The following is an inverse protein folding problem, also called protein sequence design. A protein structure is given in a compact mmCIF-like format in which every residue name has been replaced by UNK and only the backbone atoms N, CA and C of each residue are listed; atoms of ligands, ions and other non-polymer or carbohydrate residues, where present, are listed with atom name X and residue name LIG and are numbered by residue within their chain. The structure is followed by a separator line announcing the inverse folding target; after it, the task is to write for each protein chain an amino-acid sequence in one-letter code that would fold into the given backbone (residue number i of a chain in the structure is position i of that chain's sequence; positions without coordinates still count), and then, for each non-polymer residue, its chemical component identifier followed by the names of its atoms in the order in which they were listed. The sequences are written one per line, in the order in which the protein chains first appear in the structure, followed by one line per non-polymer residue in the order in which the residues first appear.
data_IF_359971229905
#
_entry.id   IF_359971229905
#
_cell.length_a   1.000
_cell.length_b   1.000
_cell.length_c   1.000
_cell.angle_alpha   90.00
_cell.angle_beta   90.00
_cell.angle_gamma   90.00
#
_symmetry.space_group_name_H-M   'P 1'
#
loop_
_entity.id
_entity.type
_entity.pdbx_description
1 polymer ?
#
# COMPACT_ATOMS: atom_id res chain seq x y z
N UNK A 1 -13.77 -28.66 18.87
CA UNK A 1 -12.58 -29.45 18.38
C UNK A 1 -12.46 -31.16 18.03
N UNK A 2 -11.99 -31.75 17.77
CA UNK A 2 -11.99 -32.89 17.48
C UNK A 2 -10.76 -33.61 16.81
N UNK A 3 -10.36 -34.33 17.78
CA UNK A 3 -9.11 -35.19 17.04
C UNK A 3 -7.71 -34.27 17.81
N UNK A 4 -6.63 -34.49 17.32
CA UNK A 4 -4.87 -34.22 17.51
C UNK A 4 -4.04 -33.78 16.22
N UNK A 5 -3.01 -33.15 16.58
CA UNK A 5 -2.31 -32.87 15.26
C UNK A 5 -2.59 -32.66 14.28
N UNK A 6 -2.18 -33.18 13.42
CA UNK A 6 -2.47 -33.58 11.79
C UNK A 6 -3.94 -33.42 11.62
N UNK A 7 -4.77 -34.66 12.61
CA UNK A 7 -5.74 -35.08 12.10
C UNK A 7 -7.17 -34.00 13.16
N UNK A 8 -6.60 -32.83 13.56
CA UNK A 8 -7.39 -31.86 14.65
C UNK A 8 -8.40 -31.44 13.23
N UNK A 9 -9.38 -31.41 13.76
CA UNK A 9 -10.97 -30.68 12.92
C UNK A 9 -11.06 -29.98 14.14
N UNK A 10 -11.90 -28.71 13.42
CA UNK A 10 -12.47 -27.33 13.93
C UNK A 10 -13.93 -27.20 13.30
N UNK A 11 -14.88 -27.74 13.83
CA UNK A 11 -16.22 -27.58 13.19
C UNK A 11 -16.61 -28.96 11.54
N UNK A 12 -15.41 -29.65 12.10
CA UNK A 12 -15.09 -30.85 11.46
C UNK A 12 -14.07 -30.42 9.81
N UNK A 13 -13.80 -29.03 9.80
CA UNK A 13 -12.68 -28.60 8.56
C UNK A 13 -11.30 -29.17 8.86
N UNK A 14 -10.96 -30.15 8.40
CA UNK A 14 -9.43 -30.42 8.42
C UNK A 14 -8.61 -29.07 8.31
N UNK A 15 -7.25 -29.12 8.34
CA UNK A 15 -6.54 -28.50 8.24
C UNK A 15 -6.28 -27.67 6.69
N UNK A 16 -6.50 -28.61 5.58
CA UNK A 16 -6.37 -27.95 4.21
C UNK A 16 -7.79 -27.40 3.61
N UNK A 17 -8.85 -27.74 4.22
CA UNK A 17 -10.26 -27.14 4.26
C UNK A 17 -10.01 -25.89 4.95
N UNK A 18 -9.27 -25.26 6.40
CA UNK A 18 -9.07 -24.22 7.23
C UNK A 18 -7.95 -23.15 6.05
N UNK A 19 -6.96 -23.53 5.68
CA UNK A 19 -6.43 -23.29 4.64
C UNK A 19 -7.20 -22.81 3.37
N UNK A 20 -7.93 -23.81 2.87
CA UNK A 20 -8.27 -23.41 1.52
C UNK A 20 -9.84 -22.00 1.86
N UNK A 21 -10.18 -22.03 3.12
CA UNK A 21 -11.14 -21.50 3.28
C UNK A 21 -10.24 -19.98 3.59
N UNK A 22 -9.48 -19.84 4.33
CA UNK A 22 -8.73 -18.17 4.06
C UNK A 22 -8.42 -18.57 2.83
N UNK A 23 -7.40 -18.99 1.54
CA UNK A 23 -7.03 -18.41 0.60
C UNK A 23 -8.13 -17.81 -0.39
N UNK A 24 -9.82 -18.32 -0.26
CA UNK A 24 -11.00 -17.74 -0.60
C UNK A 24 -11.25 -16.30 -0.29
N UNK A 25 -11.29 -16.41 1.34
CA UNK A 25 -11.69 -15.60 1.94
C UNK A 25 -10.63 -14.20 1.22
N UNK A 26 -9.12 -14.74 1.66
CA UNK A 26 -8.39 -13.98 0.48
C UNK A 26 -8.60 -13.16 -0.81
N UNK A 27 -9.66 -14.10 -1.58
CA UNK A 27 -9.42 -13.96 -2.60
C UNK A 27 -11.06 -12.74 -3.23
N UNK A 28 -12.15 -12.99 -2.39
CA UNK A 28 -13.25 -12.66 -2.50
C UNK A 28 -14.06 -11.90 -1.26
N UNK A 29 -13.39 -11.56 -0.01
CA UNK A 29 -13.58 -11.16 1.19
C UNK A 29 -14.82 -12.07 1.59
N UNK A 30 -15.72 -11.37 2.60
CA UNK A 30 -16.32 -11.64 3.22
C UNK A 30 -17.78 -11.59 2.08
N UNK A 31 -17.69 -11.36 1.03
CA UNK A 31 -18.87 -10.77 0.06
C UNK A 31 -20.18 -10.01 0.30
N UNK A 32 -21.02 -10.40 0.91
CA UNK A 32 -22.37 -9.99 1.17
C UNK A 32 -22.99 -10.78 2.62
N UNK A 33 -21.80 -11.12 3.35
CA UNK A 33 -21.47 -12.34 4.37
C UNK A 33 -22.44 -13.85 3.18
N UNK A 34 -22.46 -14.06 2.08
CA UNK A 34 -22.69 -14.91 1.75
C UNK A 34 -21.72 -15.88 1.34
N UNK A 35 -21.53 -17.23 1.39
CA UNK A 35 -20.56 -18.12 1.46
C UNK A 35 -20.89 -18.96 0.51
N UNK A 36 -21.19 -18.76 -0.52
CA UNK A 36 -22.02 -19.37 -1.87
C UNK A 36 -20.86 -19.86 -2.72
N UNK A 37 -19.53 -18.83 -2.82
CA UNK A 37 -18.24 -18.77 -3.57
C UNK A 37 -17.50 -19.93 -2.78
N UNK A 38 -17.59 -20.64 -1.80
CA UNK A 38 -16.92 -21.28 -0.70
C UNK A 38 -17.12 -22.76 -0.99
N UNK A 39 -18.71 -23.16 -0.97
CA UNK A 39 -19.08 -24.10 -1.55
C UNK A 39 -18.17 -25.16 -2.90
N UNK A 40 -18.32 -24.17 -3.73
CA UNK A 40 -17.37 -25.00 -4.82
C UNK A 40 -15.75 -25.41 -5.02
N UNK A 41 -15.52 -24.36 -3.86
CA UNK A 41 -13.71 -24.54 -4.07
C UNK A 41 -13.29 -25.35 -2.60
N UNK A 42 -14.50 -25.76 -1.31
CA UNK A 42 -14.40 -26.67 -0.34
C UNK A 42 -14.89 -27.98 -0.57
N UNK A 43 -14.39 -28.94 -0.96
CA UNK A 43 -14.66 -30.48 -0.86
C UNK A 43 -15.76 -30.60 0.41
N UNK A 44 -16.98 -31.39 0.01
CA UNK A 44 -17.79 -32.33 0.72
C UNK A 44 -18.01 -31.75 2.34
N UNK A 45 -18.52 -30.24 1.75
CA UNK A 45 -18.67 -29.39 2.78
C UNK A 45 -20.33 -28.83 2.49
N UNK A 46 -21.36 -28.69 3.01
CA UNK A 46 -22.45 -27.89 3.27
C UNK A 46 -22.26 -26.35 3.60
N UNK A 47 -23.30 -25.90 2.99
CA UNK A 47 -23.27 -24.27 3.28
C UNK A 47 -23.32 -23.94 4.41
N UNK A 48 -24.41 -24.41 5.35
CA UNK A 48 -24.19 -24.34 6.78
C UNK A 48 -23.30 -24.69 7.16
N UNK A 49 -22.32 -25.47 7.13
CA UNK A 49 -21.57 -25.75 7.64
C UNK A 49 -20.18 -24.61 7.50
N UNK A 50 -19.97 -24.41 6.17
CA UNK A 50 -19.08 -23.19 5.93
C UNK A 50 -19.66 -22.13 6.03
N UNK A 51 -21.25 -21.41 6.67
CA UNK A 51 -21.41 -20.71 7.40
C UNK A 51 -20.92 -20.63 8.81
N UNK A 52 -21.07 -21.59 9.16
CA UNK A 52 -20.75 -22.07 11.06
C UNK A 52 -19.46 -21.31 11.34
N UNK A 53 -18.47 -22.32 10.16
CA UNK A 53 -17.06 -22.53 9.99
C UNK A 53 -16.77 -20.70 9.92
N UNK A 54 -17.10 -20.39 8.90
CA UNK A 54 -17.28 -18.75 8.08
C UNK A 54 -17.42 -17.79 9.56
N UNK A 55 -18.53 -17.83 10.39
CA UNK A 55 -19.02 -17.40 11.25
C UNK A 55 -17.81 -17.22 12.95
N UNK A 56 -17.25 -18.60 13.23
CA UNK A 56 -16.34 -18.70 13.96
C UNK A 56 -14.92 -18.21 13.64
N UNK A 57 -14.56 -18.01 12.34
CA UNK A 57 -13.53 -17.44 11.75
C UNK A 57 -13.58 -15.75 11.95
N UNK A 58 -14.46 -15.38 11.96
CA UNK A 58 -14.71 -14.08 11.66
C UNK A 58 -14.75 -13.39 13.25
N UNK A 59 -15.48 -14.70 14.11
CA UNK A 59 -14.95 -14.15 15.57
C UNK A 59 -13.57 -14.13 16.16
N UNK A 60 -12.87 -15.15 15.60
CA UNK A 60 -10.66 -15.34 15.71
C UNK A 60 -10.80 -14.08 15.46
N UNK A 61 -10.61 -13.56 14.26
CA UNK A 61 -9.82 -12.23 13.84
C UNK A 61 -10.08 -11.11 14.12
N UNK A 62 -11.75 -11.07 14.89
CA UNK A 62 -12.05 -10.01 15.62
C UNK A 62 -11.36 -9.99 17.39
N UNK A 63 -10.80 -10.74 18.06
CA UNK A 63 -10.41 -11.11 18.96
C UNK A 63 -8.98 -10.06 19.19
N UNK A 64 -8.56 -9.91 20.61
CA UNK A 64 -7.59 -8.99 20.75
C UNK A 64 -6.23 -9.55 19.68
N UNK A 65 -5.25 -8.74 19.11
CA UNK A 65 -3.85 -9.42 18.37
C UNK A 65 -3.30 -9.75 19.61
N UNK A 66 -2.93 -10.57 19.84
CA UNK A 66 -1.61 -11.16 20.32
C UNK A 66 -0.94 -12.14 19.82
N UNK A 67 0.28 -12.68 20.59
CA UNK A 67 1.59 -13.69 20.13
C UNK A 67 0.92 -15.11 20.39
N UNK A 68 -0.15 -15.45 20.81
CA UNK A 68 -0.84 -16.73 21.43
C UNK A 68 -0.92 -17.61 20.19
N UNK A 69 -0.11 -18.60 20.20
CA UNK A 69 -0.31 -19.59 18.99
C UNK A 69 -1.56 -20.16 18.44
N UNK A 70 -2.50 -19.97 19.57
CA UNK A 70 -4.23 -20.22 19.64
C UNK A 70 -5.33 -19.39 19.79
N UNK A 71 -6.48 -19.19 19.21
CA UNK A 71 -7.27 -18.06 19.46
C UNK A 71 -8.04 -18.51 21.17
N UNK A 72 -9.10 -17.87 21.41
CA UNK A 72 -9.09 -17.86 22.98
C UNK A 72 -10.03 -19.21 23.43
N UNK A 73 -10.33 -19.97 22.01
CA UNK A 73 -10.87 -21.03 22.20
C UNK A 73 -10.52 -22.01 22.57
N UNK A 74 -8.87 -22.31 22.07
CA UNK A 74 -7.80 -23.16 21.93
C UNK A 74 -7.36 -23.45 20.56
N UNK A 75 -8.22 -23.14 19.55
CA UNK A 75 -8.17 -23.14 18.05
C UNK A 75 -6.79 -22.71 17.51
N UNK A 76 -6.01 -23.29 16.97
CA UNK A 76 -4.47 -22.90 16.45
C UNK A 76 -4.60 -22.06 15.42
N UNK A 77 -3.84 -20.97 15.39
CA UNK A 77 -3.51 -20.09 14.53
C UNK A 77 -3.11 -20.00 13.17
N UNK A 78 -1.95 -21.36 13.04
CA UNK A 78 -1.45 -22.04 11.78
C UNK A 78 -0.95 -20.61 10.93
N UNK A 79 0.10 -20.04 11.98
CA UNK A 79 0.81 -19.00 11.16
C UNK A 79 -0.29 -17.66 10.22
N UNK A 80 -1.59 -17.80 10.71
CA UNK A 80 -2.67 -16.83 10.36
C UNK A 80 -2.00 -15.42 10.72
N UNK A 81 -1.76 -14.35 9.82
CA UNK A 81 -1.73 -12.73 9.69
C UNK A 81 -2.69 -11.85 10.31
N UNK A 82 -3.66 -12.07 11.35
CA UNK A 82 -4.80 -11.48 11.44
C UNK A 82 -4.38 -9.75 10.87
N UNK A 83 -3.32 -9.20 11.05
CA UNK A 83 -3.90 -8.02 10.52
C UNK A 83 -3.37 -7.79 8.81
N UNK A 84 -3.07 -8.77 8.42
CA UNK A 84 -3.18 -9.04 6.47
C UNK A 84 -4.51 -9.19 6.21
N UNK A 85 -4.81 -10.20 6.63
CA UNK A 85 -6.68 -10.56 6.62
C UNK A 85 -7.55 -9.70 6.50
N UNK A 86 -7.36 -8.46 7.37
CA UNK A 86 -8.17 -7.55 7.89
C UNK A 86 -7.99 -6.54 7.00
N UNK A 87 -7.13 -6.29 6.73
CA UNK A 87 -6.80 -5.47 5.64
C UNK A 87 -6.83 -5.75 4.52
N UNK A 88 -6.92 -7.14 4.00
CA UNK A 88 -7.76 -7.60 2.62
C UNK A 88 -9.05 -7.52 2.85
N UNK A 89 -9.73 -8.19 3.58
CA UNK A 89 -11.48 -7.77 4.02
C UNK A 89 -11.56 -6.29 3.29
N UNK A 90 -11.03 -5.18 4.20
CA UNK A 90 -11.00 -3.94 4.17
C UNK A 90 -11.17 -3.83 3.01
N UNK A 91 -10.06 -3.92 2.18
CA UNK A 91 -9.87 -3.19 0.58
C UNK A 91 -10.82 -3.86 -0.35
N UNK A 92 -11.01 -4.89 0.29
CA UNK A 92 -12.50 -5.91 -0.62
C UNK A 92 -13.74 -5.30 -0.86
N UNK A 93 -13.95 -4.49 0.79
CA UNK A 93 -15.25 -4.14 0.96
C UNK A 93 -15.25 -2.61 0.39
N UNK A 94 -14.07 -1.72 0.59
CA UNK A 94 -13.92 -1.00 0.12
C UNK A 94 -14.21 -0.61 -1.80
N UNK A 95 -13.46 -1.85 -2.60
CA UNK A 95 -13.60 -2.15 -3.85
C UNK A 95 -15.53 -2.09 -4.14
N UNK A 96 -15.96 -3.05 -3.59
CA UNK A 96 -17.59 -3.44 -3.68
C UNK A 96 -17.94 -1.88 -3.49
N UNK A 97 -17.87 -1.14 -2.33
CA UNK A 97 -18.60 0.23 -2.21
C UNK A 97 -18.20 1.08 -3.24
N UNK A 98 -17.12 1.30 -3.50
CA UNK A 98 -16.81 2.26 -4.70
C UNK A 98 -17.66 1.76 -6.34
N UNK A 99 -17.11 0.56 -6.49
CA UNK A 99 -18.24 0.18 -7.63
C UNK A 99 -19.56 0.12 -7.39
N UNK A 100 -20.22 -0.10 -6.53
CA UNK A 100 -21.53 0.17 -6.78
C UNK A 100 -22.11 1.59 -6.67
N UNK A 101 -21.12 2.36 -5.73
CA UNK A 101 -21.51 4.05 -5.90
C UNK A 101 -21.25 4.48 -7.55
N UNK A 102 -20.58 3.96 -8.22
CA UNK A 102 -20.37 4.13 -9.66
C UNK A 102 -21.17 3.66 -10.24
N UNK A 103 -21.74 2.20 -10.07
CA UNK A 103 -22.72 1.87 -10.86
C UNK A 103 -24.37 2.52 -10.55
N UNK A 104 -24.36 3.00 -9.16
CA UNK A 104 -25.88 4.10 -8.55
C UNK A 104 -26.08 5.24 -9.46
N UNK A 105 -24.48 6.23 -9.57
CA UNK A 105 -24.05 7.49 -10.09
C UNK A 105 -23.36 7.12 -11.43
N UNK A 106 -23.70 6.88 -12.11
CA UNK A 106 -23.13 7.14 -13.85
C UNK A 106 -22.77 8.50 -14.18
N UNK A 107 -21.62 8.76 -14.46
CA UNK A 107 -21.24 9.78 -15.21
C UNK A 107 -20.91 10.82 -14.03
N UNK A 108 -20.04 10.35 -12.71
CA UNK A 108 -19.89 10.42 -11.87
C UNK A 108 -18.49 10.01 -11.60
N UNK A 109 -17.00 11.17 -11.57
CA UNK A 109 -15.91 10.46 -11.30
C UNK A 109 -15.76 9.66 -10.64
N UNK A 110 -15.06 8.66 -10.86
CA UNK A 110 -14.34 7.71 -9.59
C UNK A 110 -13.91 7.89 -8.66
N UNK A 111 -13.20 9.16 -8.79
CA UNK A 111 -12.42 9.37 -7.29
C UNK A 111 -12.57 11.04 -7.67
N UNK A 112 -12.36 11.85 -6.41
CA UNK A 112 -12.29 13.53 -6.49
C UNK A 112 -10.97 14.17 -7.36
N UNK A 113 -11.45 15.37 -7.55
CA UNK A 113 -10.09 15.89 -8.01
C UNK A 113 -9.13 16.12 -7.18
N UNK A 114 -9.37 16.46 -6.13
CA UNK A 114 -8.14 15.99 -4.91
C UNK A 114 -7.46 15.31 -5.06
N UNK A 115 -7.82 13.74 -4.19
CA UNK A 115 -7.16 12.21 -5.00
C UNK A 115 -6.80 12.42 -6.21
N UNK A 116 -7.27 12.56 -7.31
CA UNK A 116 -6.55 12.37 -8.63
C UNK A 116 -5.16 13.24 -8.78
N UNK A 117 -5.37 14.70 -8.06
CA UNK A 117 -3.92 15.34 -8.57
C UNK A 117 -3.12 15.30 -7.61
N UNK A 118 -2.73 14.33 -5.85
CA UNK A 118 -2.12 13.77 -5.45
C UNK A 118 -1.53 12.39 -6.12
N UNK A 119 -1.96 12.33 -7.37
CA UNK A 119 -2.25 10.58 -7.60
C UNK A 119 -1.82 10.89 -9.02
N UNK A 120 -0.86 11.75 -9.61
CA UNK A 120 -0.43 11.80 -11.14
C UNK A 120 -0.45 10.35 -11.80
N UNK A 121 -0.07 8.84 -11.34
CA UNK A 121 -0.19 8.19 -12.11
C UNK A 121 -1.08 7.52 -12.13
N UNK A 122 -2.62 7.78 -12.05
CA UNK A 122 -3.71 7.51 -12.46
C UNK A 122 -4.34 8.73 -13.87
N UNK A 123 -3.45 9.51 -14.02
CA UNK A 123 -3.47 10.48 -14.92
C UNK A 123 -3.93 9.95 -16.24
N UNK A 124 -4.93 9.80 -17.13
CA UNK A 124 -5.86 9.47 -18.63
C UNK A 124 -4.43 9.09 -19.17
N UNK A 125 -4.16 8.27 -19.99
CA UNK A 125 -3.11 7.89 -20.66
C UNK A 125 -3.91 7.50 -22.07
N UNK A 126 -3.33 7.62 -23.24
CA UNK A 126 -3.71 7.10 -24.78
C UNK A 126 -5.00 6.16 -24.91
N UNK A 127 -4.58 5.22 -24.29
CA UNK A 127 -5.75 4.10 -24.49
C UNK A 127 -6.06 3.65 -22.72
N UNK A 128 -5.67 3.32 -22.00
CA UNK A 128 -6.35 3.40 -20.78
C UNK A 128 -7.12 4.86 -19.72
N UNK A 129 -8.08 4.76 -19.68
CA UNK A 129 -9.05 5.56 -19.09
C UNK A 129 -9.91 5.16 -17.90
N UNK A 130 -10.48 5.93 -16.87
CA UNK A 130 -11.23 5.82 -16.31
C UNK A 130 -12.32 4.87 -15.94
N UNK A 131 -12.63 4.50 -17.36
CA UNK A 131 -13.77 3.51 -17.41
C UNK A 131 -13.02 1.86 -17.52
N UNK A 132 -11.70 2.37 -17.68
CA UNK A 132 -11.38 0.79 -17.81
C UNK A 132 -10.68 0.66 -16.26
N UNK A 133 -10.27 1.54 -15.53
CA UNK A 133 -10.20 1.48 -13.83
C UNK A 133 -11.45 0.78 -13.56
N UNK A 134 -13.07 1.33 -13.73
CA UNK A 134 -13.88 0.81 -13.08
C UNK A 134 -14.32 -0.68 -13.30
N UNK A 135 -13.48 -0.86 -14.73
CA UNK A 135 -13.59 -2.49 -15.16
C UNK A 135 -12.71 -3.68 -14.32
N UNK A 136 -11.43 -2.48 -14.13
CA UNK A 136 -10.82 -3.56 -13.81
C UNK A 136 -11.12 -3.37 -12.07
N UNK A 137 -11.61 -2.85 -11.27
CA UNK A 137 -12.39 -3.12 -9.81
C UNK A 137 -13.69 -3.88 -9.91
N UNK A 138 -14.21 -3.87 -11.15
CA UNK A 138 -15.49 -4.58 -10.88
C UNK A 138 -14.58 -6.72 -11.67
N UNK A 139 -13.51 -6.37 -12.28
CA UNK A 139 -13.47 -7.86 -12.63
C UNK A 139 -12.68 -8.25 -11.42
N UNK A 140 -11.68 -7.32 -10.68
CA UNK A 140 -11.25 -7.65 -9.22
C UNK A 140 -12.43 -8.81 -8.14
N UNK A 141 -13.56 -8.26 -8.00
CA UNK A 141 -14.66 -8.69 -7.64
C UNK A 141 -15.13 -10.00 -7.89
N UNK A 142 -15.00 -10.08 -9.69
CA UNK A 142 -15.51 -11.37 -10.15
C UNK A 142 -15.03 -12.39 -10.08
N UNK A 143 -13.25 -12.31 -10.18
CA UNK A 143 -12.46 -13.04 -10.04
C UNK A 143 -11.81 -13.64 -9.39
N UNK A 144 -11.61 -12.60 -8.58
CA UNK A 144 -10.87 -12.33 -7.24
C UNK A 144 -9.59 -12.08 -7.19
N UNK A 145 -8.97 -11.05 -5.94
CA UNK A 145 -7.84 -10.39 -5.98
C UNK A 145 -7.00 -11.66 -6.06
N UNK A 146 -5.68 -11.05 -7.20
CA UNK A 146 -4.47 -11.95 -7.31
C UNK A 146 -4.98 -12.63 -8.49
N UNK A 147 -6.20 -12.76 -8.89
CA UNK A 147 -6.29 -13.72 -10.30
C UNK A 147 -5.80 -12.47 -11.57
N UNK A 148 -5.01 -11.85 -11.69
CA UNK A 148 -4.11 -11.23 -12.83
C UNK A 148 -4.20 -12.17 -13.79
N UNK A 149 -3.84 -13.03 -13.88
CA UNK A 149 -4.27 -13.67 -15.39
C UNK A 149 -5.64 -14.11 -15.85
N UNK A 150 -6.56 -14.19 -14.96
CA UNK A 150 -7.98 -14.47 -15.68
C UNK A 150 -8.39 -13.06 -15.44
N UNK A 151 -8.33 -12.13 -14.93
CA UNK A 151 -9.12 -10.93 -15.94
C UNK A 151 -8.28 -10.49 -16.47
N UNK A 152 -6.99 -10.47 -17.08
CA UNK A 152 -6.91 -10.30 -18.47
C UNK A 152 -7.44 -11.16 -19.55
N UNK A 153 -7.14 -12.29 -19.42
CA UNK A 153 -8.06 -13.41 -20.18
C UNK A 153 -9.26 -13.26 -20.47
N UNK A 154 -10.27 -12.48 -19.32
CA UNK A 154 -11.45 -11.93 -19.67
C UNK A 154 -12.19 -11.36 -20.42
N UNK A 155 -12.43 -11.86 -22.23
CA UNK A 155 -12.90 -11.46 -23.13
C UNK A 155 -13.59 -10.57 -23.01
N UNK A 156 -14.92 -10.63 -22.13
CA UNK A 156 -15.83 -10.03 -21.82
C UNK A 156 -15.74 -8.51 -21.82
N UNK A 157 -14.55 -8.16 -20.69
CA UNK A 157 -14.22 -6.82 -20.22
C UNK A 157 -13.23 -6.40 -21.19
N UNK A 158 -12.76 -7.09 -22.46
CA UNK A 158 -11.75 -6.80 -23.05
C UNK A 158 -10.71 -5.56 -22.82
N UNK A 159 -10.36 -6.04 -21.78
CA UNK A 159 -9.39 -5.03 -21.09
C UNK A 159 -8.03 -5.12 -21.73
N UNK A 160 -7.59 -6.87 -22.39
CA UNK A 160 -6.73 -7.00 -23.22
C UNK A 160 -6.26 -6.02 -24.12
N UNK A 161 -7.15 -6.36 -24.70
CA UNK A 161 -7.13 -4.94 -26.53
C UNK A 161 -6.66 -3.60 -25.74
N UNK A 162 -7.17 -3.45 -24.43
CA UNK A 162 -6.72 -1.25 -24.26
C UNK A 162 -5.08 -1.48 -23.74
N UNK A 163 -4.93 -2.70 -22.89
CA UNK A 163 -3.32 -3.02 -22.34
C UNK A 163 -2.41 -3.42 -23.33
N UNK A 164 -2.88 -3.83 -24.39
CA UNK A 164 -1.73 -3.92 -25.58
C UNK A 164 -1.38 -2.75 -26.30
N UNK A 165 -2.85 -2.01 -26.61
CA UNK A 165 -2.61 -0.53 -26.92
C UNK A 165 -1.82 0.14 -26.28
N UNK A 166 -1.91 0.35 -25.04
CA UNK A 166 -1.26 1.50 -24.02
C UNK A 166 0.40 1.03 -24.20
N UNK A 167 1.04 -0.69 -23.85
CA UNK A 167 2.43 -1.47 -23.71
C UNK A 167 2.63 -1.18 -25.40
N UNK A 168 1.46 -0.64 -26.75
CA UNK A 168 2.34 -0.62 -27.94
C UNK A 168 3.02 -2.37 -28.09
N UNK A 169 2.30 -3.16 -27.62
CA UNK A 169 2.45 -4.89 -28.15
C UNK A 169 1.71 -4.86 -28.80
N UNK A 170 1.21 -6.03 -30.16
CA UNK A 170 0.67 -6.20 -30.82
C UNK A 170 -0.13 -7.42 -30.26
N UNK A 171 -1.75 -7.20 -30.57
CA UNK A 171 -3.18 -8.18 -30.11
C UNK A 171 -2.36 -9.26 -31.17
N UNK A 172 -2.05 -10.45 -30.55
CA UNK A 172 -2.11 -11.85 -30.99
C UNK A 172 -3.16 -12.83 -30.25
N UNK A 173 -4.27 -12.69 -31.10
CA UNK A 173 -5.31 -14.12 -31.08
C UNK A 173 -4.39 -15.23 -31.86
N UNK A 174 -4.34 -15.99 -30.54
CA UNK A 174 -4.03 -17.04 -30.60
C UNK A 174 -4.91 -17.98 -30.28
N UNK A 175 -5.45 -19.11 -31.43
CA UNK A 175 -6.57 -19.37 -30.92
C UNK A 175 -6.12 -20.43 -30.20
N UNK A 176 -6.92 -20.62 -29.30
CA UNK A 176 -6.93 -21.15 -28.22
C UNK A 176 -7.20 -22.81 -28.59
N UNK A 177 -6.99 -23.90 -29.24
CA UNK A 177 -6.82 -24.74 -29.31
C UNK A 177 -5.23 -25.66 -29.90
N UNK A 178 -4.20 -24.70 -30.27
CA UNK A 178 -3.02 -25.62 -31.08
C UNK A 178 -1.75 -25.71 -30.17
N UNK A 179 -2.03 -25.37 -28.37
CA UNK A 179 -1.00 -26.02 -27.35
C UNK A 179 -1.07 -27.21 -27.10
N UNK A 180 -2.17 -27.96 -27.47
CA UNK A 180 -2.30 -29.31 -26.79
C UNK A 180 -1.89 -30.29 -27.94
N UNK A 181 -1.88 -29.95 -29.08
CA UNK A 181 -2.07 -31.64 -30.00
C UNK A 181 -0.56 -32.19 -30.50
N UNK A 182 0.47 -31.91 -30.02
CA UNK A 182 1.95 -32.63 -29.76
C UNK A 182 2.45 -32.73 -28.75
N UNK A 183 1.77 -33.93 -27.60
CA UNK A 183 1.96 -35.04 -27.27
C UNK A 183 2.18 -36.55 -27.60
N UNK A 184 3.32 -36.99 -27.91
CA UNK A 184 2.76 -38.27 -27.90
C UNK A 184 2.61 -38.93 -26.34
N UNK A 185 1.65 -39.82 -26.89
CA UNK A 185 0.70 -41.00 -25.54
C UNK A 185 1.94 -41.72 -25.14
N UNK A 186 2.77 -42.13 -24.52
CA UNK A 186 3.18 -43.05 -23.01
C UNK A 186 3.28 -42.83 -22.09
N UNK A 187 2.68 -43.89 -21.43
CA UNK A 187 2.82 -44.88 -20.24
C UNK A 187 3.28 -44.29 -18.85
N UNK A 188 1.76 -44.39 -17.94
CA UNK A 188 1.60 -45.12 -16.88
C UNK A 188 2.81 -44.85 -15.85
N UNK A 189 2.87 -44.11 -15.00
CA UNK A 189 2.66 -44.85 -13.12
C UNK A 189 2.22 -44.47 -12.17
N UNK A 190 1.26 -45.09 -11.53
CA UNK A 190 1.06 -45.02 -9.81
C UNK A 190 2.47 -44.37 -8.89
N UNK A 191 1.56 -43.81 -8.08
CA UNK A 191 2.28 -44.06 -6.44
C UNK A 191 2.93 -43.26 -6.08
N UNK A 192 3.26 -43.10 -4.63
CA UNK A 192 4.12 -43.35 -3.73
C UNK A 192 5.39 -42.24 -3.22
N UNK A 193 4.49 -41.80 -2.07
CA UNK A 193 5.28 -40.82 -0.94
C UNK A 193 6.55 -41.32 -0.94
N UNK A 194 7.90 -40.62 -0.43
CA UNK A 194 9.15 -41.48 0.59
C UNK A 194 10.00 -40.31 1.16
N UNK A 195 9.74 -40.56 2.46
CA UNK A 195 10.49 -39.79 3.41
C UNK A 195 12.24 -40.33 3.76
N UNK A 196 13.02 -39.88 4.04
CA UNK A 196 13.96 -39.96 4.79
C UNK A 196 14.68 -40.82 4.60
N UNK A 197 16.24 -40.80 4.28
CA UNK A 197 17.41 -41.29 5.15
C UNK A 197 18.40 -42.49 4.73
N UNK A 198 19.36 -42.40 4.63
CA UNK A 198 20.39 -43.27 5.08
C UNK A 198 21.28 -44.39 3.78
N UNK A 199 22.59 -43.60 4.00
CA UNK A 199 23.75 -44.56 4.16
C UNK A 199 24.68 -45.19 2.90
N UNK A 200 25.81 -45.05 2.66
CA UNK A 200 26.44 -46.09 2.74
C UNK A 200 27.24 -46.62 1.38
N UNK A 201 28.34 -46.91 0.99
CA UNK A 201 29.45 -47.44 0.01
C UNK A 201 29.37 -48.42 -1.20
N UNK A 202 30.30 -48.69 -1.66
CA UNK A 202 31.56 -48.15 -1.90
C UNK A 202 32.21 -49.47 -3.31
N UNK A 203 33.00 -49.17 -4.40
CA UNK A 203 34.05 -50.29 -4.58
C UNK A 203 33.83 -51.00 -5.98
N UNK A 204 34.56 -51.13 -6.51
CA UNK A 204 34.56 -51.82 -7.85
C UNK A 204 34.55 -51.51 -9.30
N UNK A 205 34.95 -50.66 -10.57
CA UNK A 205 36.38 -50.96 -11.12
C UNK A 205 36.22 -51.83 -11.96
N UNK A 206 36.77 -51.88 -13.11
CA UNK A 206 37.55 -52.39 -14.16
C UNK A 206 37.64 -52.44 -15.34
N UNK A 207 38.36 -51.63 -16.24
CA UNK A 207 38.70 -52.13 -17.33
C UNK A 207 37.75 -52.26 -18.59
N UNK A 208 38.04 -51.99 -20.06
CA UNK A 208 39.62 -51.15 -20.95
C UNK A 208 38.75 -51.21 -21.94
N UNK A 209 39.52 -50.42 -22.96
CA UNK A 209 40.14 -50.74 -23.90
C UNK A 209 39.67 -49.45 -25.34
N UNK A 210 40.99 -48.42 -25.48
CA UNK A 210 41.76 -47.29 -26.64
C UNK A 210 40.63 -47.40 -27.89
N UNK A 211 41.09 -46.12 -28.49
CA UNK A 211 40.93 -45.91 -29.97
C UNK A 211 41.12 -44.70 -30.63
N UNK A 212 42.36 -44.02 -30.38
CA UNK A 212 42.76 -42.62 -30.94
C UNK A 212 42.19 -41.39 -31.31
N UNK A 213 42.82 -40.24 -31.28
CA UNK A 213 43.23 -39.04 -31.99
C UNK A 213 42.57 -38.42 -32.87
N UNK A 214 42.67 -36.85 -32.83
CA UNK A 214 42.80 -35.38 -34.20
C UNK A 214 42.08 -35.05 -33.36
N UNK A 215 42.23 -33.46 -32.20
CA UNK A 215 43.36 -32.44 -32.97
C UNK A 215 42.37 -31.61 -33.44
N UNK A 216 42.27 -29.97 -33.03
CA UNK A 216 41.61 -28.78 -33.76
C UNK A 216 40.56 -28.86 -34.73
N UNK A 217 39.79 -27.29 -34.16
CA UNK A 217 39.97 -26.51 -34.33
C UNK A 217 39.35 -24.82 -33.56
N UNK A 218 39.91 -24.22 -32.69
CA UNK A 218 39.02 -23.59 -32.10
C UNK A 218 38.94 -21.99 -33.26
N UNK A 219 37.53 -21.92 -33.71
CA UNK A 219 37.57 -20.96 -35.28
C UNK A 219 36.16 -20.60 -34.68
N UNK A 220 35.79 -19.54 -34.69
CA UNK A 220 34.51 -18.38 -34.53
C UNK A 220 33.40 -18.98 -33.84
N UNK A 221 33.23 -18.17 -32.97
CA UNK A 221 32.15 -17.52 -32.54
C UNK A 221 31.40 -16.70 -32.98
N UNK A 222 30.64 -17.67 -34.22
CA UNK A 222 29.45 -16.30 -34.60
C UNK A 222 28.25 -16.76 -33.43
N UNK A 223 28.07 -15.50 -32.59
CA UNK A 223 26.89 -15.04 -32.40
C UNK A 223 25.68 -15.85 -32.71
N UNK A 224 25.01 -16.98 -32.78
CA UNK A 224 23.93 -16.73 -33.39
C UNK A 224 23.18 -16.31 -32.14
N UNK A 225 22.55 -15.28 -32.62
CA UNK A 225 21.19 -14.63 -32.24
C UNK A 225 20.18 -15.39 -32.06
N UNK A 226 20.08 -16.66 -31.07
CA UNK A 226 18.87 -17.33 -30.97
C UNK A 226 17.89 -16.25 -30.73
N UNK A 227 16.77 -16.06 -31.57
CA UNK A 227 15.33 -15.44 -31.98
C UNK A 227 14.64 -16.04 -30.46
N UNK A 228 14.41 -15.57 -29.75
CA UNK A 228 13.34 -16.10 -28.68
C UNK A 228 12.38 -16.64 -29.00
N UNK A 229 12.33 -18.04 -28.81
CA UNK A 229 11.09 -18.63 -29.18
C UNK A 229 9.88 -18.44 -29.07
N UNK A 230 8.85 -18.08 -29.93
CA UNK A 230 7.52 -17.66 -29.45
C UNK A 230 6.52 -17.99 -28.57
N UNK A 231 6.84 -18.68 -27.99
CA UNK A 231 6.41 -19.97 -26.47
C UNK A 231 7.00 -18.43 -25.30
N UNK A 232 8.55 -17.93 -25.37
CA UNK A 232 9.20 -17.63 -24.82
C UNK A 232 8.24 -15.75 -25.10
N UNK A 233 8.20 -15.70 -25.72
CA UNK A 233 8.12 -14.22 -26.36
C UNK A 233 6.28 -14.40 -25.73
N UNK A 234 5.36 -15.05 -25.88
CA UNK A 234 4.06 -15.06 -25.53
C UNK A 234 4.05 -15.24 -24.35
N UNK A 235 4.68 -15.85 -23.40
CA UNK A 235 4.80 -15.85 -21.86
C UNK A 235 5.52 -14.55 -21.32
N UNK A 236 6.09 -13.59 -22.03
CA UNK A 236 7.02 -12.51 -21.73
C UNK A 236 5.85 -11.66 -21.95
N UNK A 237 5.04 -11.64 -22.64
CA UNK A 237 3.44 -10.63 -23.26
C UNK A 237 2.83 -10.94 -22.06
N UNK A 238 2.50 -11.83 -21.71
CA UNK A 238 1.50 -12.38 -20.67
C UNK A 238 1.84 -12.15 -19.44
N UNK A 239 3.06 -12.16 -19.13
CA UNK A 239 3.29 -11.22 -18.14
C UNK A 239 3.97 -9.73 -17.80
N UNK A 240 3.80 -9.51 -18.91
CA UNK A 240 3.90 -7.42 -19.25
C UNK A 240 2.02 -6.60 -19.01
N UNK A 241 1.14 -8.00 -19.57
CA UNK A 241 0.01 -7.48 -19.23
C UNK A 241 -0.82 -7.90 -18.01
N UNK A 242 -0.12 -8.66 -17.47
CA UNK A 242 -0.47 -9.26 -15.89
C UNK A 242 0.11 -7.66 -15.17
N UNK A 243 1.61 -7.69 -14.56
CA UNK A 243 2.31 -6.76 -14.12
C UNK A 243 1.44 -4.64 -15.11
N UNK A 244 1.23 -4.98 -15.41
CA UNK A 244 0.42 -3.56 -16.15
C UNK A 244 -0.98 -3.35 -15.22
N UNK A 245 -1.62 -4.46 -14.96
CA UNK A 245 -2.72 -4.64 -14.36
C UNK A 245 -2.33 -4.56 -12.41
N UNK A 246 -1.29 -5.34 -12.48
CA UNK A 246 -0.96 -5.33 -10.69
C UNK A 246 -0.64 -3.87 -10.56
N UNK A 247 -0.04 -3.00 -11.45
CA UNK A 247 0.86 -1.23 -10.92
C UNK A 247 -0.18 -0.42 -11.08
N UNK A 248 -1.68 -0.93 -11.67
CA UNK A 248 -2.79 0.23 -12.04
C UNK A 248 -3.73 -0.12 -10.85
N UNK A 249 -3.77 -1.60 -10.49
CA UNK A 249 -4.47 -1.79 -9.39
C UNK A 249 -4.14 -1.33 -7.85
N UNK A 250 -2.66 -1.51 -7.88
CA UNK A 250 -2.01 -0.38 -6.56
C UNK A 250 -2.03 1.12 -6.15
N UNK A 251 -2.32 1.84 -7.80
CA UNK A 251 -2.36 2.98 -7.65
C UNK A 251 -3.72 3.05 -7.02
N UNK A 252 -4.87 2.29 -7.86
CA UNK A 252 -6.78 2.25 -7.38
C UNK A 252 -6.78 2.30 -5.90
N UNK A 253 -5.97 0.93 -5.43
CA UNK A 253 -5.78 1.28 -3.56
C UNK A 253 -5.45 1.70 -3.25
N UNK A 254 -4.49 2.70 -3.39
CA UNK A 254 -3.89 4.06 -2.81
C UNK A 254 -5.36 4.69 -2.64
N UNK A 255 -5.49 5.39 -3.83
CA UNK A 255 -6.60 6.21 -4.20
C UNK A 255 -7.92 5.82 -3.30
N UNK A 256 -8.38 4.51 -3.40
CA UNK A 256 -9.50 4.25 -2.72
C UNK A 256 -9.18 4.59 -1.10
N UNK A 257 -7.94 4.00 -0.26
CA UNK A 257 -7.60 3.72 0.67
C UNK A 257 -7.52 5.63 1.27
N UNK A 258 -7.00 6.54 0.36
CA UNK A 258 -6.78 7.89 0.66
C UNK A 258 -8.27 8.67 1.02
N UNK A 259 -8.95 8.20 0.11
CA UNK A 259 -10.35 8.75 0.40
C UNK A 259 -11.46 8.27 1.44
N UNK A 260 -11.56 7.05 1.02
CA UNK A 260 -11.78 6.52 3.00
C UNK A 260 -11.13 7.22 3.94
N UNK A 261 -10.01 7.41 4.33
CA UNK A 261 -8.99 7.90 5.57
C UNK A 261 -10.22 9.57 5.45
N UNK A 262 -9.84 10.49 4.44
CA UNK A 262 -10.00 11.59 4.35
C UNK A 262 -11.78 11.77 4.56
N UNK A 263 -12.60 10.48 4.26
CA UNK A 263 -13.88 10.58 4.53
C UNK A 263 -14.15 10.12 6.33
N UNK A 264 -13.50 9.34 6.99
CA UNK A 264 -13.33 8.79 8.00
C UNK A 264 -12.88 10.23 8.72
N UNK A 265 -12.21 11.06 8.61
CA UNK A 265 -11.34 12.46 9.28
C UNK A 265 -12.59 13.35 8.94
N UNK A 266 -12.96 13.31 8.63
CA UNK A 266 -14.14 14.25 8.23
C UNK A 266 -15.18 13.93 8.86
N UNK A 267 -15.99 12.67 9.00
CA UNK A 267 -16.78 12.28 9.96
C UNK A 267 -16.31 12.48 11.66
N UNK A 268 -15.03 12.16 11.93
CA UNK A 268 -14.91 12.47 13.12
C UNK A 268 -14.53 14.15 13.45
N UNK A 269 -13.89 14.78 12.62
CA UNK A 269 -14.17 16.26 13.19
C UNK A 269 -15.87 17.03 13.08
N UNK A 270 -16.91 16.29 11.69
CA UNK A 270 -18.08 16.38 12.63
C UNK A 270 -18.67 16.19 13.80
N UNK A 271 -18.34 15.05 13.93
CA UNK A 271 -18.68 14.04 15.24
C UNK A 271 -18.54 15.48 16.40
N UNK A 272 -17.14 15.40 16.30
CA UNK A 272 -16.42 16.61 17.17
C UNK A 272 -17.25 17.89 17.84
N UNK A 273 -17.44 18.48 16.19
CA UNK A 273 -18.20 20.05 15.83
C UNK A 273 -19.55 19.73 17.04
N UNK A 274 -20.46 18.69 16.46
CA UNK A 274 -21.84 18.46 17.14
C UNK A 274 -22.08 18.62 19.01
N UNK A 275 -20.73 18.16 19.43
CA UNK A 275 -20.61 17.63 20.79
C UNK A 275 -20.15 19.35 21.44
N UNK A 276 -20.00 20.34 20.66
CA UNK A 276 -20.34 21.88 21.37
C UNK A 276 -21.45 22.72 22.40
N UNK A 277 -22.51 21.56 21.97
CA UNK A 277 -23.72 22.45 22.16
C UNK A 277 -25.05 21.54 23.02
N UNK A 278 -24.72 20.42 23.58
CA UNK A 278 -24.91 19.87 24.60
C UNK A 278 -24.33 19.42 25.71
N UNK A 279 -23.96 20.34 26.74
CA UNK A 279 -23.42 19.90 28.10
C UNK A 279 -25.16 20.42 29.10
N UNK A 280 -25.49 19.52 29.29
CA UNK A 280 -25.94 19.79 30.54
C UNK A 280 -26.37 17.83 31.35
N UNK A 281 -26.49 17.24 32.06
CA UNK A 281 -26.94 16.22 32.57
C UNK A 281 -26.35 14.25 32.89
N UNK A 282 -25.75 14.12 33.94
CA UNK A 282 -25.18 12.61 33.48
C UNK A 282 -26.27 11.39 33.89
N UNK A 283 -26.68 11.02 32.49
CA UNK A 283 -27.16 9.60 32.95
C UNK A 283 -26.40 8.40 32.42
N UNK A 284 -25.46 7.55 33.37
CA UNK A 284 -25.43 6.14 33.31
C UNK A 284 -25.43 5.07 32.81
N UNK A 285 -25.56 4.93 31.16
CA UNK A 285 -25.25 3.31 30.74
C UNK A 285 -23.85 3.05 30.41
N UNK A 286 -23.73 2.10 31.01
CA UNK A 286 -21.87 1.00 30.64
C UNK A 286 -22.10 0.31 29.21
N UNK A 287 -21.81 0.93 27.82
CA UNK A 287 -21.26 0.49 26.85
C UNK A 287 -19.98 0.08 27.26
N UNK A 288 -19.38 -0.90 26.93
CA UNK A 288 -17.82 -1.02 27.10
C UNK A 288 -16.92 -0.14 25.85
N UNK A 289 -16.21 0.96 26.44
CA UNK A 289 -15.18 2.05 25.92
C UNK A 289 -13.97 0.65 25.95
N UNK A 290 -13.77 -0.13 24.98
CA UNK A 290 -12.37 -0.83 24.38
C UNK A 290 -12.14 -0.78 23.20
N UNK A 291 -11.26 -0.31 22.77
CA UNK A 291 -9.93 -0.35 22.59
C UNK A 291 -9.09 0.72 22.10
N UNK A 292 -7.98 1.40 22.85
CA UNK A 292 -6.79 2.04 22.11
C UNK A 292 -5.90 2.40 23.25
N UNK A 293 -5.10 1.22 24.14
CA UNK A 293 -4.81 1.25 24.94
C UNK A 293 -3.35 0.46 24.70
N UNK A 294 -2.34 0.82 24.36
CA UNK A 294 -1.00 0.29 24.48
C UNK A 294 -0.61 0.19 22.58
N UNK A 295 0.02 1.03 22.64
CA UNK A 295 0.89 0.42 21.67
C UNK A 295 2.04 2.00 21.15
N UNK A 296 1.64 3.20 21.93
CA UNK A 296 2.02 4.14 21.53
C UNK A 296 3.39 4.39 21.80
N UNK A 297 4.04 4.15 22.82
CA UNK A 297 5.60 4.09 23.43
C UNK A 297 6.40 3.66 22.82
N UNK A 298 6.14 2.65 21.88
CA UNK A 298 7.41 1.79 21.35
C UNK A 298 7.29 2.05 19.38
N UNK A 299 6.13 3.19 19.02
CA UNK A 299 6.31 3.33 17.45
C UNK A 299 6.54 4.86 17.50
N UNK A 300 7.05 5.91 18.17
CA UNK A 300 8.05 6.62 17.98
C UNK A 300 9.59 6.94 17.46
N UNK A 301 10.05 6.11 18.08
CA UNK A 301 11.30 5.67 17.47
C UNK A 301 11.45 5.38 15.70
N UNK A 302 10.55 5.04 14.99
CA UNK A 302 9.97 5.50 13.85
C UNK A 302 10.27 6.61 12.99
N UNK A 303 9.71 7.60 13.72
CA UNK A 303 10.17 9.04 13.15
C UNK A 303 11.64 9.79 13.46
N UNK A 304 11.84 9.78 11.23
CA UNK A 304 13.29 10.18 11.50
C UNK A 304 13.61 11.32 12.38
N UNK A 305 14.31 10.97 13.56
CA UNK A 305 15.15 12.24 14.67
C UNK A 305 15.56 13.48 13.35
N UNK A 306 14.99 14.65 13.60
CA UNK A 306 15.65 15.86 13.31
C UNK A 306 17.38 16.19 13.72
N UNK A 307 17.79 16.11 13.22
CA UNK A 307 19.51 16.16 13.77
C UNK A 307 19.42 17.75 13.43
N UNK A 308 19.88 18.49 14.55
CA UNK A 308 19.84 19.70 14.31
C UNK A 308 21.42 20.41 13.85
N UNK A 309 21.62 21.43 13.21
CA UNK A 309 23.00 21.27 12.51
C UNK A 309 23.91 21.64 13.59
N UNK A 310 24.87 21.16 13.73
CA UNK A 310 26.17 21.81 14.81
C UNK A 310 26.79 22.73 14.23
N UNK A 311 27.21 23.59 15.72
CA UNK A 311 27.94 25.00 15.25
C UNK A 311 29.39 24.17 14.24
N UNK A 312 29.93 23.72 14.71
CA UNK A 312 30.88 23.14 13.49
C UNK A 312 30.52 23.02 12.11
N UNK A 313 29.66 22.30 11.93
CA UNK A 313 28.96 22.41 10.57
C UNK A 313 28.60 23.46 9.86
N UNK A 314 27.75 24.63 10.98
CA UNK A 314 27.66 26.00 10.24
C UNK A 314 29.23 26.66 10.28
N UNK A 315 29.98 26.63 10.56
CA UNK A 315 31.25 26.68 10.38
C UNK A 315 32.25 26.83 9.48
N UNK A 316 31.78 25.13 9.10
CA UNK A 316 32.47 24.46 7.39
C UNK A 316 31.68 24.72 6.77
N UNK A 317 31.01 25.15 6.52
CA UNK A 317 29.95 25.46 5.00
C UNK A 317 29.52 27.20 4.95
N UNK A 318 30.06 27.85 6.05
CA UNK A 318 30.10 29.71 5.52
C UNK A 318 31.06 29.43 4.79
N UNK A 319 31.65 29.92 3.51
CA UNK A 319 33.21 30.39 2.77
C UNK A 319 32.09 31.92 2.22
N UNK A 320 31.08 32.50 2.63
CA UNK A 320 30.84 33.86 2.25
C UNK A 320 30.35 34.22 3.66
N UNK A 321 30.39 35.62 3.79
CA UNK A 321 29.86 36.24 4.96
C UNK A 321 28.13 36.07 4.62
N UNK A 322 27.79 35.98 3.78
CA UNK A 322 26.08 35.79 4.06
C UNK A 322 25.43 35.59 5.28
N UNK A 323 25.06 36.57 5.94
CA UNK A 323 24.72 36.89 7.02
C UNK A 323 22.79 35.73 7.00
N UNK A 324 22.41 35.73 5.79
CA UNK A 324 20.80 34.82 5.70
C UNK A 324 21.27 33.38 5.53
N UNK A 325 22.59 32.62 5.20
CA UNK A 325 23.12 31.27 5.43
C UNK A 325 22.79 31.11 6.48
N UNK A 326 23.61 31.89 7.29
CA UNK A 326 23.74 31.10 8.80
C UNK A 326 22.32 31.70 9.66
N UNK A 327 21.41 32.65 9.82
CA UNK A 327 19.92 32.74 9.64
C UNK A 327 19.30 31.67 9.26
N UNK A 328 19.39 30.78 7.98
CA UNK A 328 18.42 29.94 8.02
C UNK A 328 18.71 28.62 8.52
N UNK A 329 20.06 27.92 8.77
CA UNK A 329 20.51 27.39 9.48
C UNK A 329 20.14 27.27 11.08
N UNK A 330 19.93 28.62 12.05
CA UNK A 330 19.01 29.11 12.94
C UNK A 330 17.86 28.90 12.97
N UNK A 331 17.12 29.05 11.97
CA UNK A 331 15.78 28.98 11.94
C UNK A 331 15.28 27.19 11.52
N UNK A 332 16.29 26.57 11.55
CA UNK A 332 16.07 24.89 11.22
C UNK A 332 16.71 24.73 12.25
N UNK A 333 17.50 24.92 13.18
CA UNK A 333 17.44 24.08 14.55
C UNK A 333 16.10 24.84 15.41
N UNK A 334 15.92 26.10 15.49
CA UNK A 334 14.71 26.49 16.18
C UNK A 334 13.61 25.23 16.09
N UNK A 335 12.97 25.17 14.57
CA UNK A 335 12.03 24.20 14.09
C UNK A 335 12.38 22.67 14.76
N UNK A 336 13.56 22.15 14.81
CA UNK A 336 14.30 20.69 15.77
C UNK A 336 13.43 20.84 16.71
N UNK A 337 14.13 21.80 17.52
CA UNK A 337 13.83 21.81 19.19
C UNK A 337 12.16 22.07 19.44
N UNK A 338 11.46 22.95 18.17
CA UNK A 338 9.69 23.10 18.63
C UNK A 338 9.32 22.02 18.48
N UNK A 339 9.80 21.15 17.21
CA UNK A 339 9.36 19.54 16.73
C UNK A 339 9.67 18.61 18.21
N UNK A 340 10.44 18.84 18.48
CA UNK A 340 11.09 17.58 19.90
C UNK A 340 10.11 18.53 21.14
N UNK A 341 10.46 19.80 21.65
CA UNK A 341 9.04 20.20 22.53
C UNK A 341 7.84 19.40 22.50
N UNK A 342 7.57 19.76 21.38
CA UNK A 342 6.02 19.28 21.19
C UNK A 342 5.88 18.30 21.10
N UNK A 343 6.57 17.26 20.65
CA UNK A 343 6.30 15.38 20.91
C UNK A 343 6.26 15.40 22.17
N UNK A 344 7.35 15.71 23.04
CA UNK A 344 7.83 15.73 24.49
C UNK A 344 6.40 16.07 25.47
N UNK A 345 5.47 16.87 25.03
CA UNK A 345 4.33 17.75 25.66
C UNK A 345 3.09 16.89 25.06
N UNK A 346 3.38 16.58 23.73
CA UNK A 346 2.20 15.20 23.31
C UNK A 346 2.39 13.97 24.31
N UNK A 347 3.32 13.60 24.56
CA UNK A 347 3.59 12.28 25.36
C UNK A 347 3.28 12.45 26.49
N UNK A 348 3.63 13.49 27.02
CA UNK A 348 3.39 14.06 28.95
C UNK A 348 1.59 14.23 29.08
N UNK A 349 1.20 14.99 27.98
CA UNK A 349 -0.45 15.43 27.87
C UNK A 349 -1.25 14.12 27.91
N UNK A 350 -0.79 12.99 27.38
CA UNK A 350 -0.92 11.77 26.80
C UNK A 350 -1.10 10.96 28.00
N UNK A 351 0.11 10.87 29.07
CA UNK A 351 -0.42 10.50 30.35
C UNK A 351 -0.90 11.32 31.56
N UNK A 352 -1.03 12.30 31.18
CA UNK A 352 -1.52 13.35 32.24
C UNK A 352 -2.74 13.41 32.29
N UNK A 353 -3.26 13.07 31.12
CA UNK A 353 -5.54 13.14 30.48
C UNK A 353 -5.88 14.49 31.16
N UNK A 354 -4.90 15.64 30.76
CA UNK A 354 -5.74 16.73 30.11
C UNK A 354 -5.15 17.68 29.09
N UNK A 355 -5.74 17.45 28.21
CA UNK A 355 -5.47 18.00 26.83
C UNK A 355 -5.95 19.39 27.04
N UNK A 356 -5.00 20.39 27.11
CA UNK A 356 -5.15 21.98 27.35
C UNK A 356 -4.67 22.16 25.78
N UNK A 357 -6.17 22.51 24.68
CA UNK A 357 -6.12 23.30 23.66
C UNK A 357 -5.05 24.20 23.64
N UNK A 358 -5.22 25.11 24.19
CA UNK A 358 -4.04 26.53 24.83
C UNK A 358 -2.81 25.92 24.12
N UNK A 359 -2.10 24.79 24.52
CA UNK A 359 -0.81 24.67 24.52
C UNK A 359 -0.28 24.15 23.05
N UNK A 360 -1.48 23.17 22.35
CA UNK A 360 -1.31 22.68 21.07
C UNK A 360 -1.48 24.06 20.12
N UNK A 361 -2.23 24.85 20.27
CA UNK A 361 -2.54 26.31 19.36
C UNK A 361 -1.19 27.08 19.58
N UNK A 362 -0.65 27.12 20.54
CA UNK A 362 0.68 27.98 20.85
C UNK A 362 1.78 27.28 20.39
N UNK A 363 1.77 25.60 20.16
CA UNK A 363 3.03 25.09 19.25
C UNK A 363 2.42 25.06 17.67
N UNK A 364 1.40 25.05 17.01
CA UNK A 364 1.46 25.50 15.77
C UNK A 364 1.73 27.05 15.26
N UNK A 365 1.58 27.78 16.38
CA UNK A 365 1.58 29.48 15.82
C UNK A 365 3.30 29.08 15.92
N UNK A 366 4.27 28.83 16.66
CA UNK A 366 5.73 28.75 17.14
C UNK A 366 6.46 28.27 15.11
N UNK A 367 6.25 26.76 14.93
CA UNK A 367 6.10 26.21 13.68
C UNK A 367 5.79 27.39 12.51
N UNK A 368 4.64 27.84 12.51
CA UNK A 368 4.07 28.90 11.32
C UNK A 368 4.86 29.86 10.84
N UNK A 369 5.11 30.64 12.26
CA UNK A 369 6.16 31.99 12.31
C UNK A 369 7.57 31.29 12.01
N UNK A 370 8.01 30.18 12.17
CA UNK A 370 9.51 30.02 11.43
C UNK A 370 9.38 29.52 10.35
N UNK A 371 8.22 29.20 9.52
CA UNK A 371 8.23 28.60 8.09
C UNK A 371 8.36 30.14 7.13
N UNK A 372 7.32 31.35 8.11
CA UNK A 372 7.10 32.50 7.57
C UNK A 372 8.51 33.19 7.20
N UNK A 373 9.29 32.69 8.29
CA UNK A 373 10.87 33.51 8.72
C UNK A 373 11.43 33.00 7.24
N UNK A 374 11.53 31.48 7.34
CA UNK A 374 12.19 31.14 5.86
C UNK A 374 11.56 31.30 5.03
N UNK A 375 10.45 31.76 4.56
CA UNK A 375 10.07 32.14 3.37
C UNK A 375 10.32 33.65 3.16
N UNK A 376 10.51 33.88 3.86
CA UNK A 376 11.08 35.70 3.89
C UNK A 376 12.26 35.79 3.12
N UNK A 377 13.32 34.71 3.73
CA UNK A 377 14.80 34.72 3.66
C UNK A 377 14.92 34.15 2.13
N UNK A 378 14.05 33.09 1.75
CA UNK A 378 14.69 32.47 0.29
C UNK A 378 13.45 33.40 -0.72
N UNK A 379 12.69 33.98 -0.06
CA UNK A 379 11.93 35.40 -1.49
C UNK A 379 12.88 35.74 -1.83
N UNK A 380 12.96 36.41 -2.91
CA UNK A 380 13.92 37.78 -3.41
C UNK A 380 13.93 38.99 -3.20
N UNK A 381 14.24 39.74 -2.24
CA UNK A 381 14.11 41.18 -2.14
C UNK A 381 14.28 41.39 -3.49
N UNK A 382 13.29 42.35 -3.80
CA UNK A 382 13.59 43.19 -5.39
C UNK A 382 13.87 44.49 -4.46
N UNK A 383 15.19 45.01 -3.55
CA UNK A 383 15.61 46.23 -3.16
C UNK A 383 16.40 47.02 -4.28
N UNK A 384 14.90 48.06 -4.67
CA UNK A 384 15.88 49.31 -5.78
C UNK A 384 16.80 49.45 -4.62
N UNK A 385 18.37 49.57 -4.75
CA UNK A 385 19.05 50.37 -4.05
C UNK A 385 18.30 51.70 -4.97
N UNK A 386 17.92 52.74 -4.09
CA UNK A 386 18.48 54.30 -3.86
C UNK A 386 19.68 54.94 -3.13
N UNK A 387 20.97 54.55 -3.27
CA UNK A 387 21.57 55.69 -3.01
C UNK A 387 21.36 57.18 -3.28
N UNK A 388 21.70 57.36 -2.09
CA UNK A 388 21.44 58.68 -2.39
C UNK A 388 22.93 59.75 -2.72
N UNK A 389 22.94 60.79 -3.86
CA UNK A 389 23.96 61.43 -3.73
C UNK A 389 23.91 62.01 -3.18
N UNK A 390 24.80 62.47 -2.75
CA UNK A 390 25.86 63.45 -2.01
C UNK A 390 25.48 64.65 -3.42
N UNK A 391 24.93 65.79 -2.75
CA UNK A 391 25.24 66.62 -3.23
C UNK A 391 25.13 68.36 -2.63
N UNK A 392 26.18 68.70 -2.12
CA UNK A 392 26.60 70.11 -1.13
C UNK A 392 25.54 71.11 -1.86
N UNK A 393 25.27 72.00 -0.81
CA UNK A 393 25.14 73.05 -0.37
C UNK A 393 24.64 73.94 -1.45
N UNK A 394 23.44 74.79 -1.19
CA UNK A 394 23.09 76.21 -1.39
C UNK A 394 21.91 76.71 -0.95
N UNK A 395 21.88 77.29 0.53
CA UNK A 395 20.91 78.33 1.09
C UNK A 395 21.20 79.74 0.09
N UNK A 396 19.53 80.16 -0.04
CA UNK A 396 19.37 80.40 1.49
C UNK A 396 17.70 81.08 1.21
N UNK A 397 17.57 81.05 2.86
CA UNK A 397 15.73 81.61 2.60
C UNK A 397 14.88 82.77 2.29
N UNK A 398 13.96 82.45 1.92
CA UNK A 398 12.60 83.42 2.96
C UNK A 398 11.38 83.22 2.12
N UNK A 399 10.89 83.31 2.92
CA UNK A 399 9.46 83.84 3.25
C UNK A 399 8.35 83.92 2.64
N UNK A 400 6.82 83.12 3.21
CA UNK A 400 5.82 83.04 3.57
C UNK A 400 4.75 83.00 2.41
N UNK A 401 3.70 82.21 3.08
CA UNK A 401 2.44 82.79 3.01
C UNK A 401 0.89 82.41 1.79
N UNK A 402 0.12 81.66 2.04
CA UNK A 402 -1.36 82.08 1.89
C UNK A 402 -1.68 81.67 -0.07
N UNK A 403 -2.83 80.29 0.21
CA UNK A 403 -4.20 81.01 -0.68
C UNK A 403 -4.37 81.54 -2.02
N UNK A 404 -4.67 80.58 -2.69
CA UNK A 404 -5.87 80.28 -2.93
C UNK A 404 -5.86 78.89 -4.58
#
# INVERSE_FOLDING_TARGET
MEGEGKSLRVLGFSQSQRAAFLQILMRFGVGDFDWKEFISNIKQKTYEEIKEYGTLFLSHIAEEINDSPTFSDGVPKEGLRIQDVLVRIAVLLLIKEKVKFASENPGTPLFSDDILSRNIGLKVTKMWKEEHDLVLLHSILKHGYGKWPAIVDDMDLNILMVICGELNIPFINVPVGQVGSHMPNGANMTNAESTSNQSRQNSGSVMAVNGAHGSCDAGKQEKLHQEPSTLCQFREMQRKHTEFIKKRFLLLEKCINSEYQKEYNDDMKAREGNNKELKNEPTTTNVGRHIFGETHSQKIDQLRQLEPITFEEICASVCDDNPNRLTLCHLYNEMCDAVETNTANLVQASLSRELTEVNAMKNFHQLATICDHVNRILTPQNQTNSEPIANSDIKPDVVSQTEV
#
